data_IF_657837773796
#
_entry.id   IF_657837773796
#
_cell.length_a   1.000
_cell.length_b   1.000
_cell.length_c   1.000
_cell.angle_alpha   90.00
_cell.angle_beta   90.00
_cell.angle_gamma   90.00
#
_symmetry.space_group_name_H-M   'P 1'
#
loop_
_entity.id
_entity.type
_entity.pdbx_description
1 polymer ?
#
# COMPACT_ATOMS: atom_id res chain seq x y z
N UNK A 1 -10.38 1.32 -8.17
CA UNK A 1 -8.92 2.37 -8.47
C UNK A 1 -8.28 2.34 -7.91
N UNK A 2 -8.73 3.35 -6.79
CA UNK A 2 -7.11 3.96 -6.12
C UNK A 2 -6.77 2.54 -4.94
N UNK A 3 -8.18 1.66 -4.53
CA UNK A 3 -7.12 1.01 -3.95
C UNK A 3 -6.03 -0.54 -4.57
N UNK A 4 -6.65 -0.49 -5.96
CA UNK A 4 -5.49 -0.82 -6.75
C UNK A 4 -4.26 -0.12 -6.62
N UNK A 5 -4.51 0.94 -7.05
CA UNK A 5 -3.11 1.46 -7.19
C UNK A 5 -2.23 1.83 -5.97
N UNK A 6 -2.78 1.72 -4.64
CA UNK A 6 -2.27 1.15 -3.48
C UNK A 6 -1.80 0.02 -3.11
N UNK A 7 -2.48 -1.27 -3.54
CA UNK A 7 -1.87 -2.15 -3.64
C UNK A 7 -0.63 -2.42 -4.66
N UNK A 8 -1.20 -1.99 -6.38
CA UNK A 8 0.40 -2.34 -7.31
C UNK A 8 1.73 -1.31 -6.76
N UNK A 9 1.69 -0.01 -5.56
CA UNK A 9 2.57 0.48 -5.21
C UNK A 9 3.20 -0.78 -4.04
N UNK A 10 2.93 -1.23 -3.16
CA UNK A 10 2.99 -1.95 -2.03
C UNK A 10 3.75 -3.27 -3.08
N UNK A 11 3.44 -3.95 -4.00
CA UNK A 11 3.56 -5.01 -4.17
C UNK A 11 4.85 -4.80 -4.98
N UNK A 12 5.40 -3.68 -5.76
CA UNK A 12 6.02 -3.71 -6.76
C UNK A 12 7.42 -2.36 -5.65
N UNK A 13 7.33 -2.01 -4.36
CA UNK A 13 8.29 -1.78 -4.00
C UNK A 13 8.15 -2.35 -2.07
N UNK A 14 7.56 -2.51 -1.79
CA UNK A 14 7.32 -3.07 -0.31
C UNK A 14 7.27 -2.10 0.56
N UNK A 15 6.94 -0.69 0.10
CA UNK A 15 6.18 0.24 0.84
C UNK A 15 4.90 1.02 1.11
N UNK A 16 3.90 1.78 1.44
CA UNK A 16 3.05 1.84 1.75
C UNK A 16 2.85 3.47 0.99
N UNK A 17 1.88 3.81 -0.13
CA UNK A 17 2.38 5.22 -0.48
C UNK A 17 2.50 6.25 0.19
N UNK A 18 1.43 6.61 1.72
CA UNK A 18 0.82 7.06 2.50
C UNK A 18 1.39 7.02 4.04
N UNK A 19 2.24 6.33 4.04
CA UNK A 19 2.76 5.61 5.31
C UNK A 19 3.47 6.98 6.07
N UNK A 20 2.60 7.16 7.13
CA UNK A 20 3.20 8.09 8.26
C UNK A 20 4.34 7.49 9.83
N UNK A 21 4.42 8.20 10.21
CA UNK A 21 5.25 7.58 11.74
C UNK A 21 3.82 7.08 12.72
N UNK A 22 2.63 7.60 12.08
CA UNK A 22 1.36 7.71 13.23
C UNK A 22 0.44 7.45 11.82
N UNK A 23 -0.66 7.22 12.62
CA UNK A 23 -2.15 7.52 12.08
C UNK A 23 -2.94 8.27 11.50
N UNK A 24 -2.11 9.54 12.40
CA UNK A 24 -2.30 10.73 12.01
C UNK A 24 -2.60 11.46 10.88
N UNK A 25 -0.88 11.30 11.04
CA UNK A 25 0.02 11.84 9.48
C UNK A 25 -0.66 10.84 8.18
N UNK A 26 -0.48 9.20 8.78
CA UNK A 26 -1.07 8.43 7.24
C UNK A 26 -2.28 8.98 6.98
N UNK A 27 -2.99 9.09 7.86
CA UNK A 27 -4.56 10.38 7.47
C UNK A 27 -4.05 11.23 6.94
N UNK A 28 -3.61 12.10 7.50
CA UNK A 28 -3.31 13.23 6.49
C UNK A 28 -2.88 13.28 5.49
N UNK A 29 -2.11 11.80 4.82
CA UNK A 29 -1.07 12.00 3.39
C UNK A 29 -1.78 11.47 2.52
N UNK A 30 -3.16 10.27 3.21
CA UNK A 30 -4.23 10.14 2.25
C UNK A 30 -5.08 11.28 1.88
N UNK A 31 -5.68 11.73 2.70
CA UNK A 31 -6.28 12.97 2.62
C UNK A 31 -5.69 14.41 1.85
N UNK A 32 -4.02 13.89 2.01
CA UNK A 32 -3.29 15.54 1.09
C UNK A 32 -3.27 14.70 -0.66
N UNK A 33 -3.41 13.37 -0.65
CA UNK A 33 -3.00 12.39 -1.97
C UNK A 33 -1.25 12.75 -1.87
N UNK A 34 -0.71 13.23 -1.47
CA UNK A 34 0.28 13.20 -0.91
C UNK A 34 1.04 11.23 -1.35
N UNK A 35 2.10 11.19 -2.22
CA UNK A 35 2.78 10.50 -2.47
C UNK A 35 3.49 10.38 -3.73
N UNK A 36 4.71 10.03 -3.62
CA UNK A 36 5.92 10.12 -4.70
C UNK A 36 6.60 8.62 -5.07
N UNK A 37 7.39 8.41 -6.15
CA UNK A 37 8.53 7.74 -5.85
C UNK A 37 9.50 7.92 -5.66
N UNK A 38 9.97 8.67 -5.47
CA UNK A 38 11.20 9.31 -4.61
C UNK A 38 11.21 9.12 -3.30
N UNK A 39 11.77 7.80 -3.20
CA UNK A 39 12.28 7.05 -1.60
C UNK A 39 13.80 7.12 -1.30
N UNK A 40 13.68 7.80 -0.52
CA UNK A 40 15.44 7.56 0.08
C UNK A 40 16.39 6.43 -0.07
N UNK A 41 15.88 5.67 -0.63
CA UNK A 41 16.60 3.95 -1.47
C UNK A 41 16.37 3.62 -2.79
N UNK A 42 15.92 4.62 -3.50
CA UNK A 42 15.71 3.85 -4.91
C UNK A 42 14.99 2.97 -4.98
N UNK A 43 14.24 2.46 -4.49
CA UNK A 43 13.27 1.13 -4.22
C UNK A 43 12.81 0.96 -6.15
N UNK A 44 12.44 2.07 -6.82
CA UNK A 44 11.50 2.39 -8.03
C UNK A 44 12.45 2.20 -8.94
N UNK A 45 14.24 2.08 -8.97
CA UNK A 45 14.90 2.27 -9.84
C UNK A 45 14.35 1.12 -10.51
N UNK A 46 14.34 -0.24 -10.22
CA UNK A 46 14.38 -1.70 -11.40
C UNK A 46 13.04 -1.65 -11.53
N UNK A 47 11.69 -0.64 -11.09
CA UNK A 47 10.75 -0.66 -11.57
C UNK A 47 10.38 -0.19 -12.88
N UNK A 48 9.96 -0.66 -13.59
CA UNK A 48 9.75 0.07 -15.45
C UNK A 48 8.85 1.23 -15.36
N UNK A 49 9.24 2.13 -15.90
CA UNK A 49 8.25 3.56 -16.36
C UNK A 49 7.07 3.34 -16.43
N UNK A 50 6.49 2.11 -17.46
CA UNK A 50 5.04 1.60 -17.80
C UNK A 50 4.38 1.39 -16.39
N UNK A 51 4.70 0.57 -14.89
CA UNK A 51 4.36 0.51 -14.08
C UNK A 51 4.65 1.39 -13.22
N UNK A 52 5.21 2.43 -13.22
CA UNK A 52 5.11 3.91 -12.68
C UNK A 52 4.27 4.80 -12.94
N UNK A 53 4.03 5.01 -14.63
CA UNK A 53 2.98 5.34 -14.97
C UNK A 53 1.49 4.96 -14.67
N UNK A 54 1.16 3.56 -14.62
CA UNK A 54 -0.13 2.97 -14.02
C UNK A 54 -0.62 3.09 -12.79
N UNK A 55 0.52 3.37 -12.31
CA UNK A 55 0.48 3.65 -10.26
C UNK A 55 -0.12 5.12 -10.55
N UNK A 56 0.46 6.19 -10.97
CA UNK A 56 0.00 7.28 -11.36
C UNK A 56 -1.19 7.79 -12.15
N UNK A 57 -1.87 7.11 -13.07
CA UNK A 57 -3.07 6.95 -13.71
C UNK A 57 -4.09 6.02 -11.95
N UNK A 58 -4.02 5.79 -11.31
CA UNK A 58 -4.95 5.16 -10.27
C UNK A 58 -4.78 6.00 -9.11
N UNK A 59 -3.51 6.73 -8.52
CA UNK A 59 -3.94 7.45 -7.48
C UNK A 59 -3.93 8.67 -7.78
N UNK A 60 -4.93 8.92 -8.60
CA UNK A 60 -5.13 10.75 -8.41
C UNK A 60 -6.06 10.94 -7.43
N UNK A 61 -6.16 12.34 -6.98
CA UNK A 61 -6.73 12.62 -5.95
C UNK A 61 -8.19 12.64 -6.55
N UNK A 62 -8.53 13.41 -7.57
CA UNK A 62 -10.05 13.22 -8.19
C UNK A 62 -10.42 12.12 -8.51
N UNK A 63 -11.68 11.33 -8.06
CA UNK A 63 -11.98 10.34 -8.54
C UNK A 63 -11.84 10.49 -10.17
N UNK A 64 -12.65 10.97 -10.63
CA UNK A 64 -13.03 11.65 -12.40
C UNK A 64 -11.66 11.22 -13.35
N UNK A 65 -10.82 11.78 -12.34
CA UNK A 65 -9.31 11.81 -13.16
C UNK A 65 -8.72 10.45 -13.28
N UNK A 66 -9.09 9.63 -12.54
CA UNK A 66 -8.55 8.06 -12.01
C UNK A 66 -9.08 7.06 -13.62
N UNK A 67 -8.22 6.47 -13.76
CA UNK A 67 -8.60 5.42 -15.10
C UNK A 67 -9.32 4.40 -14.33
N UNK A 68 -10.19 3.86 -14.99
CA UNK A 68 -11.74 3.25 -15.08
C UNK A 68 -10.72 1.70 -14.90
N UNK A 69 -11.33 0.60 -14.84
CA UNK A 69 -11.12 -0.99 -14.45
C UNK A 69 -10.40 -1.02 -16.19
N UNK A 70 -11.53 -0.86 -17.53
CA UNK A 70 -11.40 -1.12 -18.56
C UNK A 70 -10.05 -0.19 -18.99
N UNK A 71 -9.78 1.14 -19.03
CA UNK A 71 -8.62 1.55 -19.38
C UNK A 71 -7.29 1.00 -18.73
N UNK A 72 -7.95 0.18 -17.51
CA UNK A 72 -6.56 0.22 -16.43
C UNK A 72 -6.14 -1.12 -17.01
N UNK A 73 -7.25 -2.18 -17.88
CA UNK A 73 -6.95 -3.45 -18.47
C UNK A 73 -6.26 -3.16 -19.62
N UNK A 74 -6.79 -1.97 -20.44
CA UNK A 74 -5.94 -1.83 -21.34
C UNK A 74 -4.60 -1.07 -21.76
N UNK A 75 -4.14 -0.40 -20.10
CA UNK A 75 -3.10 0.51 -20.07
C UNK A 75 -1.92 -0.48 -20.78
N UNK A 76 -0.37 0.29 -20.97
CA UNK A 76 0.39 -0.12 -21.71
C UNK A 76 1.12 -1.16 -20.56
N UNK A 77 1.44 -1.05 -19.55
CA UNK A 77 1.95 -2.13 -18.42
C UNK A 77 1.16 -3.47 -18.52
N UNK A 78 -0.60 -3.43 -18.17
CA UNK A 78 -1.06 -4.15 -18.06
C UNK A 78 -0.70 -5.26 -19.59
N UNK A 79 -0.79 -4.70 -20.53
CA UNK A 79 -1.20 -5.38 -22.02
C UNK A 79 0.31 -6.08 -22.10
N UNK A 80 1.88 -5.60 -21.79
CA UNK A 80 2.60 -5.78 -22.66
C UNK A 80 3.54 -6.32 -21.51
N UNK A 81 3.29 -5.89 -20.24
CA UNK A 81 3.89 -6.87 -18.75
C UNK A 81 4.22 -8.55 -19.26
N UNK A 82 2.84 -9.08 -19.45
CA UNK A 82 3.08 -10.71 -19.71
C UNK A 82 3.82 -11.40 -21.02
N UNK A 83 4.23 -10.33 -21.84
CA UNK A 83 5.74 -10.03 -22.78
C UNK A 83 7.00 -10.01 -22.22
N UNK A 84 7.18 -9.29 -21.51
CA UNK A 84 8.73 -8.91 -21.18
C UNK A 84 9.23 -10.10 -20.36
N UNK A 85 10.50 -9.69 -20.62
CA UNK A 85 11.66 -10.33 -19.25
C UNK A 85 11.24 -9.57 -17.62
N UNK A 86 10.94 -10.51 -17.11
CA UNK A 86 10.90 -10.65 -15.75
C UNK A 86 11.58 -10.35 -14.92
N UNK A 87 11.92 -9.16 -14.79
CA UNK A 87 13.11 -8.85 -13.54
C UNK A 87 12.78 -8.92 -12.09
N UNK A 88 13.01 -9.98 -11.08
CA UNK A 88 13.43 -10.07 -10.04
C UNK A 88 13.36 -9.13 -9.18
N UNK A 89 12.39 -8.18 -8.60
CA UNK A 89 12.58 -7.23 -7.62
C UNK A 89 13.09 -8.14 -6.22
N UNK A 90 13.84 -6.96 -5.45
CA UNK A 90 14.23 -7.73 -4.37
C UNK A 90 12.96 -7.60 -3.07
N UNK A 91 12.98 -8.72 -2.39
CA UNK A 91 11.63 -8.88 -1.94
C UNK A 91 11.32 -8.52 -0.11
N UNK A 92 12.52 -8.29 0.44
CA UNK A 92 13.18 -7.75 1.33
C UNK A 92 11.94 -6.71 2.34
N UNK A 93 11.59 -5.67 1.42
CA UNK A 93 10.93 -5.01 2.23
C UNK A 93 9.32 -5.62 2.21
N UNK A 94 8.69 -5.81 0.92
CA UNK A 94 7.37 -6.55 1.21
C UNK A 94 7.51 -7.53 2.55
N UNK A 95 8.52 -7.88 2.85
CA UNK A 95 8.40 -9.14 3.94
C UNK A 95 8.58 -8.09 5.39
N UNK A 96 9.53 -7.06 4.96
CA UNK A 96 9.13 -6.28 6.85
C UNK A 96 8.00 -5.52 6.67
N UNK A 97 7.39 -5.26 5.43
CA UNK A 97 5.87 -4.45 5.35
C UNK A 97 4.89 -5.90 6.18
N UNK A 98 4.87 -7.17 5.48
CA UNK A 98 4.00 -8.23 6.04
C UNK A 98 4.33 -8.54 7.35
N UNK A 99 5.63 -8.15 7.96
CA UNK A 99 5.92 -8.80 9.14
C UNK A 99 5.11 -7.61 10.50
N UNK A 100 5.39 -5.97 9.86
CA UNK A 100 4.89 -4.91 10.91
C UNK A 100 3.47 -5.51 10.53
N UNK A 101 2.90 -5.90 9.68
CA UNK A 101 1.22 -6.00 9.50
C UNK A 101 0.71 -7.29 10.52
N UNK A 102 1.19 -8.49 10.26
CA UNK A 102 1.46 -9.18 11.27
C UNK A 102 1.65 -8.95 12.79
N UNK A 103 2.57 -8.42 13.01
CA UNK A 103 2.43 -7.73 14.50
C UNK A 103 1.42 -6.76 14.97
N UNK A 104 0.97 -5.83 13.95
CA UNK A 104 0.04 -4.99 14.62
C UNK A 104 -1.18 -5.68 15.00
N UNK A 105 -1.51 -6.80 13.98
CA UNK A 105 -2.72 -7.96 14.49
C UNK A 105 -2.59 -8.46 15.75
N UNK A 106 -1.37 -9.17 15.77
CA UNK A 106 -1.22 -9.81 17.38
C UNK A 106 -1.30 -8.83 18.43
N UNK A 107 -0.81 -7.02 18.17
CA UNK A 107 -0.98 -6.04 19.15
C UNK A 107 -2.30 -6.19 19.26
N UNK A 108 -3.44 -6.18 18.70
CA UNK A 108 -5.16 -5.73 18.53
C UNK A 108 -5.56 -6.44 19.35
N UNK A 109 -5.08 -7.98 18.63
CA UNK A 109 -5.86 -9.06 18.99
C UNK A 109 -5.39 -9.06 21.15
N UNK A 110 -4.13 -8.93 21.54
CA UNK A 110 -4.11 -8.79 22.84
C UNK A 110 -4.77 -7.74 23.64
N UNK A 111 -4.61 -6.52 22.80
CA UNK A 111 -5.55 -5.16 23.53
C UNK A 111 -7.35 -5.74 23.68
N UNK A 112 -7.27 -6.42 22.83
CA UNK A 112 -9.01 -6.65 22.80
C UNK A 112 -9.05 -7.78 23.77
N UNK A 113 -8.04 -8.45 24.40
CA UNK A 113 -8.47 -9.70 25.19
C UNK A 113 -8.32 -8.98 26.81
N UNK A 114 -7.23 -8.71 26.88
CA UNK A 114 -7.00 -7.30 28.38
C UNK A 114 -8.43 -6.38 28.40
N UNK A 115 -9.08 -5.62 27.49
CA UNK A 115 -10.25 -4.89 27.59
C UNK A 115 -11.31 -6.22 27.75
N UNK A 116 -11.66 -7.35 27.45
CA UNK A 116 -12.80 -8.36 27.66
C UNK A 116 -12.15 -9.11 28.98
N UNK A 117 -11.24 -9.13 29.72
CA UNK A 117 -10.97 -9.10 31.00
C UNK A 117 -11.24 -8.19 32.26
N UNK A 118 -11.09 -7.17 31.63
CA UNK A 118 -11.16 -5.68 32.59
C UNK A 118 -13.08 -5.76 32.49
N UNK A 119 -13.78 -6.34 31.65
CA UNK A 119 -14.95 -6.20 31.57
C UNK A 119 -15.79 -7.35 32.65
N UNK A 120 -14.81 -8.48 32.34
CA UNK A 120 -15.60 -9.56 32.88
C UNK A 120 -15.68 -9.24 34.58
N UNK A 121 -14.57 -8.81 35.08
CA UNK A 121 -14.26 -8.31 36.54
C UNK A 121 -14.98 -7.23 36.79
N UNK A 122 -15.47 -6.38 35.76
CA UNK A 122 -16.25 -5.40 36.29
C UNK A 122 -17.81 -5.76 36.27
N UNK A 123 -18.19 -6.92 35.99
CA UNK A 123 -19.76 -7.03 35.75
C UNK A 123 -20.09 -8.52 36.75
N UNK A 124 -18.71 -9.14 37.29
CA UNK A 124 -18.76 -9.27 38.43
C UNK A 124 -18.81 -9.33 39.82
N UNK A 125 -18.97 -8.17 40.07
CA UNK A 125 -18.49 -7.22 41.56
C UNK A 125 -20.40 -6.24 41.32
#
# INVERSE_FOLDING_TARGET
>A
MWSVGVITYILLSGLSPFMGDDDNETISNVCAGEWDFDTEDNFFDDVSQMAKNFITELLKMNPKDRNTVEQSLTHDWTQKAPRLEMKKLKTDNLKKFLARRRWAKTGNALRALTKLGSLSLKKAK
#
